data_IF_718328010876
#
_entry.id   IF_718328010876
#
_cell.length_a   1.000
_cell.length_b   1.000
_cell.length_c   1.000
_cell.angle_alpha   90.00
_cell.angle_beta   90.00
_cell.angle_gamma   90.00
#
_symmetry.space_group_name_H-M   'P 1'
#
loop_
_entity.id
_entity.type
_entity.pdbx_description
1 polymer ?
#
# COMPACT_ATOMS: atom_id res chain seq x y z
N UNK A 1 -48.56 -19.84 19.75
CA UNK A 1 -47.13 -18.98 19.05
C UNK A 1 -46.78 -17.97 18.85
N UNK A 2 -45.74 -17.37 19.94
CA UNK A 2 -45.27 -16.42 19.96
C UNK A 2 -44.74 -15.49 18.83
N UNK A 3 -45.43 -14.55 17.82
CA UNK A 3 -45.39 -13.87 17.06
C UNK A 3 -44.04 -13.22 16.75
N UNK A 4 -42.90 -13.66 16.49
CA UNK A 4 -41.57 -13.19 15.81
C UNK A 4 -41.37 -12.38 14.97
N UNK A 5 -42.21 -11.02 14.89
CA UNK A 5 -41.86 -10.34 14.46
C UNK A 5 -40.55 -9.37 14.69
N UNK A 6 -39.71 -8.90 13.56
CA UNK A 6 -38.55 -8.50 13.71
C UNK A 6 -38.92 -6.91 13.85
N UNK A 7 -38.11 -6.38 14.37
CA UNK A 7 -38.70 -4.54 14.22
C UNK A 7 -37.42 -3.52 14.51
N UNK A 8 -37.61 -2.02 13.95
CA UNK A 8 -37.02 -1.44 14.79
C UNK A 8 -37.78 -0.46 16.07
N UNK A 9 -36.95 -0.59 16.99
CA UNK A 9 -37.52 0.28 18.12
C UNK A 9 -36.52 1.55 18.67
N UNK A 10 -36.96 2.27 19.42
CA UNK A 10 -36.62 3.53 20.00
C UNK A 10 -36.70 3.54 21.39
N UNK A 11 -35.58 3.78 22.19
CA UNK A 11 -35.78 4.11 23.83
C UNK A 11 -34.94 5.73 23.79
N UNK A 12 -36.15 6.41 24.14
CA UNK A 12 -36.33 8.15 24.33
C UNK A 12 -35.98 8.44 25.34
N UNK A 13 -34.84 9.00 26.16
CA UNK A 13 -35.00 9.94 27.24
C UNK A 13 -36.31 10.94 27.80
N UNK A 14 -37.04 11.07 28.14
CA UNK A 14 -38.41 12.17 28.09
C UNK A 14 -37.66 13.24 28.68
N UNK A 15 -36.56 13.05 29.45
CA UNK A 15 -35.92 14.70 30.43
C UNK A 15 -35.33 15.67 29.43
N UNK A 16 -34.64 15.05 28.24
CA UNK A 16 -33.48 15.74 27.06
C UNK A 16 -34.20 15.40 25.77
N UNK A 17 -35.10 14.20 25.80
CA UNK A 17 -35.37 14.12 24.35
C UNK A 17 -34.43 13.53 23.29
N UNK A 18 -33.27 12.93 24.18
CA UNK A 18 -32.20 12.06 23.39
C UNK A 18 -32.69 10.78 23.22
N UNK A 19 -32.49 9.80 22.11
CA UNK A 19 -32.67 9.16 21.62
C UNK A 19 -31.82 7.78 21.45
N UNK A 20 -32.11 6.40 21.75
CA UNK A 20 -31.00 4.94 21.08
C UNK A 20 -32.01 4.57 20.31
N UNK A 21 -31.87 4.39 18.64
CA UNK A 21 -32.41 3.52 18.00
C UNK A 21 -31.67 2.02 17.62
N UNK A 22 -32.53 1.03 18.02
CA UNK A 22 -31.99 -0.54 17.84
C UNK A 22 -32.77 -1.20 16.98
N UNK A 23 -32.14 -2.66 16.29
CA UNK A 23 -33.23 -3.57 16.00
C UNK A 23 -33.23 -4.82 16.56
N UNK A 24 -34.45 -5.38 16.06
CA UNK A 24 -34.35 -6.66 16.91
C UNK A 24 -35.25 -7.97 16.10
N UNK A 25 -35.30 -9.19 16.64
CA UNK A 25 -36.08 -10.15 16.14
C UNK A 25 -37.01 -10.49 17.23
N UNK A 26 -36.38 -10.11 18.57
CA UNK A 26 -37.63 -10.52 19.29
C UNK A 26 -37.64 -9.32 20.14
N UNK A 27 -38.57 -8.35 20.29
CA UNK A 27 -38.77 -7.18 21.21
C UNK A 27 -38.94 -7.22 22.78
N UNK A 28 -40.05 -8.31 22.99
CA UNK A 28 -39.91 -8.78 24.11
C UNK A 28 -38.55 -9.09 25.15
N UNK A 29 -37.89 -9.87 25.01
CA UNK A 29 -36.36 -10.20 25.15
C UNK A 29 -35.60 -8.86 25.13
N UNK A 30 -35.80 -8.08 24.03
CA UNK A 30 -34.76 -7.21 23.88
C UNK A 30 -35.11 -5.81 24.62
N UNK A 31 -36.24 -5.81 24.93
CA UNK A 31 -36.82 -4.87 25.85
C UNK A 31 -36.27 -5.16 27.60
N UNK A 32 -36.57 -6.19 28.02
CA UNK A 32 -36.05 -7.02 29.35
C UNK A 32 -35.10 -7.08 29.59
N UNK A 33 -33.87 -7.15 28.27
CA UNK A 33 -32.61 -7.23 28.15
C UNK A 33 -32.35 -6.09 28.50
N UNK A 34 -32.41 -4.85 28.12
CA UNK A 34 -31.86 -3.29 28.03
C UNK A 34 -31.91 -2.99 29.47
N UNK A 35 -33.33 -3.19 30.04
CA UNK A 35 -33.77 -2.50 31.42
C UNK A 35 -32.48 -3.37 32.57
N UNK A 36 -32.49 -4.67 31.89
CA UNK A 36 -32.11 -5.68 32.78
C UNK A 36 -30.44 -5.33 33.32
N UNK A 37 -29.71 -5.06 32.12
CA UNK A 37 -28.83 -5.15 31.76
C UNK A 37 -28.38 -2.79 32.66
N UNK A 38 -29.20 -2.38 32.59
CA UNK A 38 -29.55 -0.78 32.65
C UNK A 38 -29.34 -0.80 34.68
N UNK A 39 -30.08 -1.67 34.88
CA UNK A 39 -30.11 -1.57 36.16
C UNK A 39 -29.24 -1.81 37.21
N UNK A 40 -28.35 -3.04 36.35
CA UNK A 40 -27.06 -3.80 36.84
C UNK A 40 -26.00 -3.07 36.90
N UNK A 41 -26.05 -1.66 35.80
CA UNK A 41 -24.76 -0.91 35.57
C UNK A 41 -24.15 -1.67 34.27
N UNK A 42 -24.48 -2.48 33.61
CA UNK A 42 -23.70 -3.50 32.92
C UNK A 42 -23.93 -3.37 31.77
N UNK A 43 -24.63 -2.13 30.96
CA UNK A 43 -25.06 -1.65 29.70
C UNK A 43 -23.79 -1.53 28.60
N UNK A 44 -23.83 -2.26 27.57
CA UNK A 44 -23.26 -2.30 26.80
C UNK A 44 -22.57 -1.25 25.96
N UNK A 45 -23.63 -0.09 26.40
CA UNK A 45 -23.50 1.13 25.77
C UNK A 45 -23.38 1.76 27.16
N UNK A 46 -22.28 2.49 26.99
CA UNK A 46 -22.12 3.08 28.56
C UNK A 46 -23.01 4.70 28.49
N UNK A 47 -23.01 5.23 27.55
CA UNK A 47 -23.63 6.74 27.32
C UNK A 47 -25.11 7.10 27.69
N UNK A 48 -25.61 5.75 27.13
CA UNK A 48 -27.15 5.28 27.37
C UNK A 48 -26.99 4.85 29.50
N UNK A 49 -26.19 3.77 29.51
CA UNK A 49 -25.92 3.48 31.04
C UNK A 49 -25.75 5.28 32.03
N UNK A 50 -25.17 5.98 31.56
CA UNK A 50 -24.26 6.76 32.43
C UNK A 50 -26.01 7.85 32.60
N UNK A 51 -26.46 8.16 31.59
CA UNK A 51 -27.82 8.87 31.46
C UNK A 51 -28.81 8.27 32.14
N UNK A 52 -29.43 6.76 32.32
CA UNK A 52 -29.94 6.02 32.60
C UNK A 52 -29.74 6.26 34.22
N UNK A 53 -28.50 6.30 34.75
CA UNK A 53 -28.22 6.17 36.08
C UNK A 53 -27.96 7.67 36.75
N UNK A 54 -28.13 8.57 35.65
CA UNK A 54 -28.57 10.12 36.42
C UNK A 54 -29.70 10.60 35.90
N UNK A 55 -30.40 10.02 35.25
CA UNK A 55 -32.18 10.65 35.21
C UNK A 55 -33.29 9.53 35.67
N UNK A 56 -32.44 8.11 36.11
CA UNK A 56 -33.52 7.20 36.59
C UNK A 56 -34.37 6.37 35.61
N UNK A 57 -34.69 5.27 35.85
CA UNK A 57 -35.98 3.94 34.98
C UNK A 57 -36.76 5.07 34.42
N UNK A 58 -37.49 5.49 35.37
CA UNK A 58 -38.98 6.32 34.95
C UNK A 58 -38.51 7.42 33.72
N UNK A 59 -37.57 7.72 33.51
CA UNK A 59 -37.51 8.97 32.63
C UNK A 59 -36.72 8.36 30.90
N UNK A 60 -36.85 7.20 30.78
CA UNK A 60 -36.61 5.84 29.57
C UNK A 60 -37.89 5.81 28.84
N UNK A 61 -38.38 5.58 27.79
CA UNK A 61 -38.98 5.39 27.32
C UNK A 61 -39.22 4.49 25.95
N UNK A 62 -39.05 2.67 26.02
CA UNK A 62 -39.13 1.74 24.64
C UNK A 62 -40.23 2.02 24.10
N UNK A 63 -40.21 2.09 22.89
CA UNK A 63 -41.54 2.13 21.64
C UNK A 63 -41.01 1.12 20.30
N UNK A 64 -41.12 0.65 19.75
CA UNK A 64 -41.61 0.17 18.47
C UNK A 64 -41.69 1.13 17.42
N UNK A 65 -40.84 1.80 16.47
CA UNK A 65 -40.66 2.40 15.54
C UNK A 65 -41.47 1.95 14.36
N UNK A 66 -41.08 0.66 13.72
CA UNK A 66 -41.55 -0.31 12.83
C UNK A 66 -41.34 -1.75 13.03
N UNK A 67 -42.46 -2.28 12.14
CA UNK A 67 -42.03 -3.93 12.40
C UNK A 67 -41.48 -3.73 10.87
N UNK A 68 -40.80 -5.10 10.42
CA UNK A 68 -39.89 -5.14 9.28
C UNK A 68 -39.56 -6.90 9.09
N UNK A 69 -38.97 -6.87 8.08
CA UNK A 69 -38.87 -8.00 7.97
C UNK A 69 -37.15 -8.56 7.76
N UNK A 70 -36.31 -9.21 8.72
CA UNK A 70 -35.23 -9.60 8.89
C UNK A 70 -34.26 -8.88 8.13
N UNK A 71 -34.13 -8.98 6.19
CA UNK A 71 -33.61 -8.57 5.61
C UNK A 71 -33.48 -7.16 5.65
N UNK A 72 -34.44 -6.54 6.49
CA UNK A 72 -34.75 -5.05 6.20
C UNK A 72 -33.90 -3.92 7.37
N UNK A 73 -33.51 -5.26 8.02
CA UNK A 73 -33.48 -4.55 9.38
C UNK A 73 -31.72 -3.35 9.56
N UNK A 74 -31.23 -4.13 9.02
CA UNK A 74 -30.02 -2.94 9.17
C UNK A 74 -29.83 -1.81 7.99
N UNK A 75 -30.93 -1.61 6.79
CA UNK A 75 -30.94 -0.47 6.07
C UNK A 75 -32.02 0.52 6.86
N UNK A 76 -33.24 -0.24 7.56
CA UNK A 76 -33.95 0.82 8.93
C UNK A 76 -33.67 1.14 9.88
N UNK A 77 -32.45 0.73 10.32
CA UNK A 77 -32.10 1.12 11.10
C UNK A 77 -31.32 2.58 11.13
N UNK A 78 -30.41 1.76 9.94
CA UNK A 78 -29.16 3.01 9.94
C UNK A 78 -30.33 4.47 9.63
N UNK A 79 -31.14 4.50 8.54
CA UNK A 79 -32.12 5.30 8.38
C UNK A 79 -33.17 5.76 9.44
N UNK A 80 -32.89 4.72 10.57
CA UNK A 80 -34.18 5.88 11.83
C UNK A 80 -32.77 6.61 12.61
N UNK A 81 -31.94 6.09 12.71
CA UNK A 81 -30.72 6.55 13.46
C UNK A 81 -30.17 7.55 12.70
N UNK A 82 -30.76 8.34 11.51
CA UNK A 82 -29.99 9.03 10.19
C UNK A 82 -31.22 10.20 11.17
N UNK A 83 -32.51 9.58 10.53
CA UNK A 83 -33.62 10.62 11.24
C UNK A 83 -33.75 10.81 12.03
N UNK A 84 -33.44 10.46 13.59
CA UNK A 84 -33.43 10.75 14.83
C UNK A 84 -32.03 11.49 15.17
N UNK A 85 -31.36 11.89 14.20
CA UNK A 85 -29.94 12.17 14.66
C UNK A 85 -29.43 11.30 16.05
N UNK A 86 -29.75 10.16 15.89
CA UNK A 86 -29.10 9.61 17.18
C UNK A 86 -27.79 9.04 17.31
N UNK A 87 -26.69 9.44 16.45
CA UNK A 87 -25.18 9.37 16.86
C UNK A 87 -24.98 10.43 16.98
N UNK A 88 -25.68 11.69 17.12
CA UNK A 88 -25.19 13.04 17.44
C UNK A 88 -24.69 12.77 19.12
N UNK A 89 -24.15 13.37 19.43
CA UNK A 89 -24.41 13.25 20.97
C UNK A 89 -25.01 14.22 21.47
N UNK A 90 -25.40 15.60 20.62
CA UNK A 90 -26.68 16.66 21.45
C UNK A 90 -28.02 15.71 21.22
N UNK A 91 -28.26 14.73 20.39
CA UNK A 91 -29.20 14.44 20.30
C UNK A 91 -29.55 12.90 20.26
N UNK A 92 -28.72 12.29 20.58
CA UNK A 92 -28.64 10.48 20.70
C UNK A 92 -27.73 9.71 21.65
N UNK A 93 -27.99 8.57 21.39
CA UNK A 93 -27.09 7.74 22.54
C UNK A 93 -26.70 6.40 21.63
N UNK A 94 -26.75 6.65 20.16
CA UNK A 94 -26.11 5.50 19.55
C UNK A 94 -24.61 5.38 19.43
N UNK A 95 -23.86 4.53 19.04
CA UNK A 95 -22.28 4.77 19.32
C UNK A 95 -22.15 4.70 18.06
N UNK A 96 -22.43 3.43 17.19
CA UNK A 96 -21.50 2.58 16.35
C UNK A 96 -23.60 2.27 14.73
N UNK A 97 -23.10 2.03 13.81
CA UNK A 97 -24.03 1.01 13.15
C UNK A 97 -23.48 -0.15 13.25
N UNK A 98 -25.14 -0.78 13.73
CA UNK A 98 -24.69 -2.62 13.79
C UNK A 98 -25.04 -2.88 14.67
N UNK A 99 -25.52 -4.19 14.70
CA UNK A 99 -25.27 -5.12 15.52
C UNK A 99 -23.86 -5.99 16.13
N UNK A 100 -24.15 -6.81 17.08
CA UNK A 100 -22.73 -7.51 17.61
C UNK A 100 -21.53 -8.05 16.53
N UNK A 101 -22.35 -8.02 15.42
CA UNK A 101 -21.14 -8.26 14.35
C UNK A 101 -20.35 -7.76 13.49
N UNK A 102 -21.03 -6.72 12.79
CA UNK A 102 -20.40 -6.10 12.36
C UNK A 102 -20.47 -4.37 12.68
N UNK A 103 -19.47 -4.09 13.40
CA UNK A 103 -19.02 -2.53 13.94
C UNK A 103 -18.77 -2.06 12.27
N UNK A 104 -19.54 -1.00 11.43
CA UNK A 104 -18.84 -0.21 10.86
C UNK A 104 -19.30 1.51 11.37
N UNK A 105 -18.70 2.37 11.23
CA UNK A 105 -18.98 3.80 11.29
C UNK A 105 -19.85 3.76 9.98
N UNK A 106 -20.65 4.81 9.84
CA UNK A 106 -21.28 5.49 8.88
C UNK A 106 -20.35 6.62 8.13
N UNK A 107 -20.31 6.63 6.62
CA UNK A 107 -19.77 7.54 5.72
C UNK A 107 -19.93 8.93 6.37
N UNK A 108 -21.43 9.38 6.94
CA UNK A 108 -21.53 10.38 7.35
C UNK A 108 -20.72 10.98 8.96
N UNK A 109 -20.36 9.86 9.58
CA UNK A 109 -19.27 9.83 10.78
C UNK A 109 -17.32 9.50 10.30
N UNK A 110 -17.65 8.85 9.54
CA UNK A 110 -16.12 8.76 8.80
C UNK A 110 -15.81 10.21 8.35
N UNK A 111 -16.59 10.91 7.33
CA UNK A 111 -16.40 11.77 6.94
C UNK A 111 -16.22 13.36 8.37
N UNK A 112 -16.82 13.38 9.31
CA UNK A 112 -17.07 13.91 10.19
C UNK A 112 -15.59 13.91 10.99
N UNK A 113 -15.19 12.47 10.83
CA UNK A 113 -13.83 12.14 11.89
C UNK A 113 -12.54 12.80 10.70
N UNK A 114 -12.89 12.37 9.18
CA UNK A 114 -11.85 13.00 8.26
C UNK A 114 -12.10 14.46 8.06
N UNK A 115 -12.97 15.36 8.23
CA UNK A 115 -12.91 16.69 8.35
C UNK A 115 -11.94 17.26 9.42
N UNK A 116 -12.43 16.44 10.54
CA UNK A 116 -11.99 17.15 12.02
C UNK A 116 -10.67 16.93 12.01
N UNK A 117 -9.79 15.90 11.01
CA UNK A 117 -8.54 15.83 11.49
C UNK A 117 -7.87 16.34 9.83
N UNK A 118 -8.54 16.82 9.16
CA UNK A 118 -7.64 17.26 7.50
C UNK A 118 -6.96 18.54 7.93
N UNK A 119 -7.32 19.01 8.78
CA UNK A 119 -7.14 20.68 8.69
C UNK A 119 -6.28 20.73 10.41
N UNK A 120 -5.83 19.40 11.08
CA UNK A 120 -5.24 19.49 12.68
C UNK A 120 -4.01 20.00 12.49
N UNK A 121 -3.38 20.98 12.85
CA UNK A 121 -2.00 21.69 12.87
C UNK A 121 -1.89 20.87 14.40
N UNK A 122 -0.98 20.11 14.23
CA UNK A 122 -0.01 19.83 15.94
C UNK A 122 1.08 21.06 16.45
N UNK A 123 0.34 21.54 17.60
CA UNK A 123 0.79 22.79 18.30
C UNK A 123 2.59 22.11 18.30
N UNK A 124 3.77 23.42 18.18
CA UNK A 124 5.00 22.98 18.36
C UNK A 124 5.29 22.28 19.99
N UNK A 125 4.90 22.46 20.80
CA UNK A 125 5.14 22.00 22.25
C UNK A 125 4.65 20.12 22.01
N UNK A 126 3.27 20.14 21.07
CA UNK A 126 3.20 18.70 21.37
C UNK A 126 4.14 17.66 20.14
N UNK A 127 4.51 18.52 19.56
CA UNK A 127 5.75 17.82 18.84
C UNK A 127 6.48 17.79 19.32
N UNK A 128 7.33 18.69 19.99
CA UNK A 128 8.70 18.78 20.53
C UNK A 128 8.52 17.62 21.67
N UNK A 129 7.33 17.70 22.87
CA UNK A 129 7.01 16.53 23.39
C UNK A 129 7.58 14.70 23.00
N UNK A 130 6.46 14.59 21.85
CA UNK A 130 6.68 13.13 20.98
C UNK A 130 7.82 13.28 20.68
N UNK A 131 8.91 14.58 20.05
CA UNK A 131 10.27 14.19 19.76
C UNK A 131 10.72 13.78 20.62
N UNK A 132 10.85 14.21 22.05
CA UNK A 132 11.61 13.83 23.02
C UNK A 132 11.51 12.58 23.55
N UNK A 133 10.01 12.18 23.38
CA UNK A 133 9.35 10.87 24.21
C UNK A 133 10.07 9.36 23.20
N UNK A 134 10.25 9.83 21.90
CA UNK A 134 10.81 8.92 20.52
C UNK A 134 12.36 9.00 20.81
N UNK A 135 13.06 10.13 21.00
CA UNK A 135 14.72 10.40 21.26
C UNK A 135 15.00 8.88 21.67
N UNK A 136 16.15 8.45 21.37
CA UNK A 136 16.86 7.00 21.38
C UNK A 136 16.07 5.79 21.30
N UNK A 137 14.91 5.77 20.90
CA UNK A 137 13.83 4.56 21.22
C UNK A 137 14.79 3.62 19.96
N UNK A 138 14.99 2.75 19.87
CA UNK A 138 15.61 1.87 19.18
C UNK A 138 14.11 0.80 19.08
N UNK A 139 13.56 0.35 17.54
CA UNK A 139 12.70 -0.08 17.24
C UNK A 139 13.53 -1.82 17.36
N UNK A 140 12.75 -2.63 18.24
CA UNK A 140 13.00 -4.19 18.43
C UNK A 140 13.92 -4.54 16.96
N UNK A 141 14.38 -5.55 16.75
CA UNK A 141 14.67 -6.56 15.74
C UNK A 141 13.45 -7.39 15.36
N UNK A 142 12.43 -7.81 15.81
CA UNK A 142 11.57 -8.31 15.61
C UNK A 142 10.55 -7.59 15.17
N UNK A 143 10.56 -6.26 15.50
CA UNK A 143 9.64 -5.11 14.56
C UNK A 143 10.26 -5.02 13.29
N UNK A 144 11.31 -4.59 13.22
CA UNK A 144 12.38 -4.28 11.88
C UNK A 144 11.82 -5.33 11.14
N UNK A 145 12.05 -6.69 11.56
CA UNK A 145 12.03 -8.23 10.72
C UNK A 145 10.71 -7.93 10.35
N UNK A 146 9.69 -7.95 10.85
CA UNK A 146 8.26 -7.99 10.53
C UNK A 146 8.48 -6.75 9.39
N UNK A 147 8.86 -5.40 9.82
CA UNK A 147 8.46 -4.50 8.25
C UNK A 147 9.02 -4.92 7.26
N UNK A 148 10.24 -5.46 7.25
CA UNK A 148 11.36 -5.95 5.66
C UNK A 148 10.42 -6.83 5.73
N UNK A 149 10.23 -7.89 5.90
CA UNK A 149 8.74 -8.59 5.09
C UNK A 149 7.61 -8.61 5.12
N UNK A 150 7.07 -7.50 5.27
CA UNK A 150 5.69 -6.78 4.48
C UNK A 150 5.84 -6.22 3.63
N UNK A 151 6.95 -5.51 3.59
CA UNK A 151 7.42 -4.59 2.22
C UNK A 151 8.05 -5.40 1.57
N UNK A 152 8.25 -6.84 1.59
CA UNK A 152 9.20 -7.88 0.88
C UNK A 152 7.83 -8.71 -0.22
N UNK A 153 7.28 -8.92 0.50
CA UNK A 153 5.68 -9.94 0.27
C UNK A 153 4.56 -8.67 -0.37
N UNK A 154 4.89 -7.36 0.08
CA UNK A 154 3.95 -6.38 -0.80
C UNK A 154 4.75 -6.15 -2.11
N UNK A 155 5.89 -6.33 -2.23
CA UNK A 155 6.75 -5.65 -3.51
C UNK A 155 6.05 -6.68 -4.51
N UNK A 156 5.33 -7.77 -4.43
CA UNK A 156 4.75 -8.62 -5.33
C UNK A 156 3.78 -7.81 -6.13
N UNK A 157 3.05 -7.37 -5.00
CA UNK A 157 2.11 -6.59 -5.34
C UNK A 157 1.82 -5.18 -6.04
N UNK A 158 2.78 -4.41 -6.40
CA UNK A 158 3.48 -3.33 -7.10
C UNK A 158 3.26 -2.90 -8.30
N UNK A 159 2.43 -3.75 -9.19
CA UNK A 159 2.05 -3.66 -10.35
C UNK A 159 1.57 -2.48 -10.66
N UNK A 160 0.23 -2.34 -11.49
CA UNK A 160 -0.67 -0.90 -11.39
C UNK A 160 -1.41 -1.00 -10.25
N UNK A 161 -1.29 -1.48 -8.87
CA UNK A 161 -1.73 -1.12 -7.87
C UNK A 161 -1.68 -0.22 -7.20
N UNK A 162 -0.12 -0.12 -7.76
CA UNK A 162 0.84 1.37 -7.47
C UNK A 162 0.11 2.26 -7.68
N UNK A 163 -0.03 3.22 -6.78
CA UNK A 163 -0.39 4.75 -7.17
C UNK A 163 0.29 5.49 -7.76
N UNK A 164 1.40 5.15 -7.97
CA UNK A 164 2.22 5.47 -8.83
C UNK A 164 2.91 5.39 -10.05
N UNK A 165 2.30 3.87 -10.63
CA UNK A 165 2.28 3.36 -11.58
C UNK A 165 2.27 3.81 -12.96
N UNK A 166 2.61 4.15 -13.56
CA UNK A 166 2.72 4.44 -14.73
C UNK A 166 2.10 3.93 -16.24
N UNK A 167 2.16 2.71 -16.01
CA UNK A 167 2.16 1.57 -17.23
C UNK A 167 1.07 0.35 -16.23
N UNK A 168 0.25 0.45 -17.14
CA UNK A 168 -0.90 -0.80 -16.65
C UNK A 168 0.19 -2.32 -16.98
N UNK A 169 -0.35 -3.42 -16.17
CA UNK A 169 -0.08 -4.57 -16.33
C UNK A 169 0.40 -4.97 -18.00
N UNK A 170 -0.95 -4.59 -19.12
CA UNK A 170 -0.55 -5.40 -20.03
C UNK A 170 0.47 -4.69 -21.24
N UNK A 171 0.57 -3.08 -21.14
CA UNK A 171 1.19 -2.44 -21.46
C UNK A 171 3.02 -2.80 -21.22
N UNK A 172 3.49 -3.66 -19.60
CA UNK A 172 4.25 -4.34 -19.20
C UNK A 172 4.64 -5.27 -20.10
N UNK A 173 3.56 -6.17 -20.29
CA UNK A 173 3.86 -7.60 -20.83
C UNK A 173 3.94 -7.31 -22.44
N UNK A 174 3.10 -6.56 -22.86
CA UNK A 174 3.71 -6.05 -24.53
C UNK A 174 5.46 -5.03 -24.10
N UNK A 175 5.71 -4.36 -23.61
CA UNK A 175 7.11 -3.89 -23.28
C UNK A 175 7.86 -5.18 -23.12
N UNK A 176 7.83 -6.42 -22.54
CA UNK A 176 8.49 -7.59 -22.39
C UNK A 176 9.00 -7.88 -23.77
N UNK A 177 8.12 -8.61 -24.27
CA UNK A 177 7.86 -8.49 -25.38
C UNK A 177 8.50 -7.87 -26.74
N UNK A 178 8.34 -7.19 -26.63
CA UNK A 178 9.29 -6.27 -27.43
C UNK A 178 10.28 -6.05 -27.10
N UNK A 179 11.33 -5.94 -26.09
CA UNK A 179 12.31 -5.91 -25.86
C UNK A 179 12.98 -7.12 -25.81
N UNK A 180 12.52 -8.10 -25.89
CA UNK A 180 12.74 -9.99 -26.22
C UNK A 180 12.82 -9.75 -27.99
N UNK A 181 12.27 -8.97 -28.37
CA UNK A 181 12.03 -8.74 -30.15
C UNK A 181 13.68 -8.07 -30.54
N UNK A 182 13.80 -7.10 -29.36
CA UNK A 182 15.08 -6.76 -29.51
C UNK A 182 14.94 -5.24 -30.10
N UNK A 183 14.03 -4.52 -29.41
CA UNK A 183 13.32 -3.22 -29.29
C UNK A 183 14.51 -2.47 -28.48
N UNK A 184 14.99 -1.32 -28.92
CA UNK A 184 15.71 -0.50 -28.18
C UNK A 184 15.13 0.06 -26.66
N UNK A 185 15.69 0.42 -25.52
CA UNK A 185 15.08 1.27 -24.40
C UNK A 185 14.70 2.64 -24.32
N UNK A 186 15.25 3.02 -26.09
CA UNK A 186 14.87 4.36 -26.32
C UNK A 186 14.01 4.26 -27.10
N UNK A 187 13.39 3.18 -27.73
CA UNK A 187 12.29 3.15 -28.42
C UNK A 187 10.82 2.39 -27.59
N UNK A 188 11.46 2.27 -26.54
CA UNK A 188 10.61 1.52 -26.18
C UNK A 188 9.96 2.53 -24.69
N UNK A 189 10.68 3.90 -24.32
CA UNK A 189 10.88 4.79 -23.69
C UNK A 189 9.08 5.98 -25.00
N UNK A 190 9.49 5.68 -25.84
CA UNK A 190 8.92 6.62 -26.57
C UNK A 190 7.48 6.23 -27.31
N UNK A 191 7.50 4.42 -27.21
CA UNK A 191 6.54 3.98 -27.49
C UNK A 191 5.30 3.94 -26.32
N UNK A 192 5.96 3.56 -25.16
CA UNK A 192 5.44 3.32 -23.70
C UNK A 192 5.17 4.62 -22.73
N UNK A 193 5.52 6.08 -23.47
CA UNK A 193 5.85 7.24 -22.66
C UNK A 193 6.36 7.19 -21.32
N UNK A 194 7.23 5.89 -21.11
CA UNK A 194 7.72 5.71 -19.83
C UNK A 194 9.17 6.41 -19.48
N UNK A 195 9.57 6.55 -18.19
CA UNK A 195 11.00 6.96 -18.04
C UNK A 195 12.01 5.75 -18.38
N UNK A 196 13.06 6.43 -18.79
CA UNK A 196 14.22 4.50 -18.66
C UNK A 196 14.44 4.35 -17.25
N UNK A 197 14.18 4.60 -15.99
CA UNK A 197 14.40 3.94 -14.69
C UNK A 197 13.17 3.16 -14.92
N UNK A 198 11.58 2.98 -15.52
CA UNK A 198 10.50 2.28 -15.82
C UNK A 198 11.26 1.52 -16.62
N UNK A 199 11.47 1.31 -17.64
CA UNK A 199 12.19 0.39 -18.35
C UNK A 199 12.81 -0.73 -18.04
N UNK A 200 13.87 0.13 -17.31
CA UNK A 200 15.00 -0.97 -16.55
C UNK A 200 14.53 -1.56 -15.16
N UNK A 201 13.88 -0.70 -14.69
CA UNK A 201 12.77 -2.00 -13.64
C UNK A 201 12.29 -2.65 -13.78
N UNK A 202 11.77 -3.13 -15.02
CA UNK A 202 10.63 -3.75 -15.49
C UNK A 202 11.90 -4.83 -15.98
N UNK A 203 12.92 -4.60 -16.86
CA UNK A 203 13.71 -5.71 -17.54
C UNK A 203 14.81 -5.90 -17.16
N UNK A 204 15.01 -5.54 -15.68
CA UNK A 204 16.00 -6.00 -14.80
C UNK A 204 15.13 -6.70 -13.00
N UNK A 205 13.75 -6.92 -13.65
CA UNK A 205 12.91 -7.72 -12.82
C UNK A 205 12.55 -7.12 -11.28
N UNK A 206 12.77 -6.06 -10.77
CA UNK A 206 12.33 -5.03 -9.89
C UNK A 206 11.19 -4.98 -9.74
N UNK A 207 10.41 -4.01 -10.51
CA UNK A 207 9.34 -3.98 -10.58
C UNK A 207 8.10 -4.88 -11.08
N UNK A 208 6.90 -5.05 -11.38
CA UNK A 208 6.03 -5.85 -12.27
C UNK A 208 6.13 -7.28 -11.51
N UNK A 209 6.70 -7.89 -10.82
CA UNK A 209 7.52 -9.45 -10.88
C UNK A 209 6.81 -10.37 -10.90
N UNK A 210 4.73 -10.07 -11.07
CA UNK A 210 4.33 -11.08 -10.98
C UNK A 210 3.91 -11.30 -12.36
N UNK A 211 3.68 -10.47 -13.44
CA UNK A 211 3.82 -10.38 -14.54
C UNK A 211 4.67 -11.21 -15.63
N UNK A 212 3.98 -12.04 -16.64
CA UNK A 212 4.69 -12.74 -17.62
C UNK A 212 5.94 -13.92 -17.30
N UNK A 213 6.04 -14.72 -15.95
CA UNK A 213 7.50 -14.95 -15.27
C UNK A 213 8.03 -15.53 -16.17
N UNK A 214 7.41 -16.77 -16.94
CA UNK A 214 8.26 -17.53 -18.07
C UNK A 214 9.03 -16.20 -19.22
N UNK A 215 8.62 -15.64 -19.80
CA UNK A 215 9.00 -14.68 -20.69
C UNK A 215 10.58 -13.66 -19.82
N UNK A 216 10.03 -13.30 -18.28
CA UNK A 216 10.95 -12.53 -17.31
C UNK A 216 12.10 -13.54 -17.19
N UNK A 217 12.22 -14.75 -17.35
CA UNK A 217 13.42 -16.09 -17.10
C UNK A 217 14.28 -15.48 -18.66
N UNK A 218 13.42 -15.32 -19.78
CA UNK A 218 13.65 -15.25 -21.04
C UNK A 218 14.98 -14.11 -21.18
N UNK A 219 14.17 -12.68 -21.00
CA UNK A 219 14.74 -11.82 -20.99
C UNK A 219 16.05 -11.51 -20.20
N UNK A 220 16.03 -12.33 -18.86
CA UNK A 220 17.22 -12.67 -18.04
C UNK A 220 18.33 -13.10 -18.46
N UNK A 221 17.96 -14.21 -19.42
CA UNK A 221 19.20 -15.11 -20.54
C UNK A 221 19.66 -14.43 -21.32
N UNK A 222 18.49 -13.36 -22.06
CA UNK A 222 19.34 -12.45 -23.31
C UNK A 222 20.08 -11.58 -22.45
N UNK A 223 19.68 -10.94 -21.74
CA UNK A 223 20.82 -9.57 -21.04
C UNK A 223 21.79 -10.39 -20.51
N UNK A 224 22.01 -11.58 -20.00
CA UNK A 224 22.98 -12.28 -19.61
C UNK A 224 24.22 -12.67 -21.43
N UNK A 225 23.56 -12.86 -21.69
CA UNK A 225 24.22 -13.82 -23.29
C UNK A 225 24.75 -12.45 -23.66
N UNK A 226 23.77 -11.49 -23.69
CA UNK A 226 24.43 -9.84 -24.95
C UNK A 226 25.30 -8.98 -23.95
N UNK A 227 25.69 -9.32 -22.53
CA UNK A 227 26.60 -9.25 -21.71
C UNK A 227 28.24 -9.95 -22.10
N UNK A 228 27.97 -11.20 -22.15
CA UNK A 228 29.16 -12.35 -22.45
C UNK A 228 29.22 -11.87 -24.02
N UNK A 229 28.54 -11.50 -24.86
CA UNK A 229 28.77 -11.50 -25.98
C UNK A 229 29.56 -9.78 -26.14
N UNK A 230 29.12 -8.97 -25.38
CA UNK A 230 29.92 -7.77 -25.59
C UNK A 230 31.11 -8.41 -25.00
N UNK A 231 31.41 -8.79 -23.93
CA UNK A 231 32.75 -9.06 -22.87
C UNK A 231 33.66 -9.91 -24.41
N UNK A 232 33.46 -10.77 -24.86
CA UNK A 232 33.80 -11.72 -25.67
C UNK A 232 34.47 -10.93 -27.19
N UNK A 233 33.57 -9.81 -27.12
CA UNK A 233 34.27 -8.62 -27.93
C UNK A 233 35.46 -7.61 -27.62
N UNK A 234 35.31 -7.52 -26.31
CA UNK A 234 36.26 -6.09 -25.80
C UNK A 234 37.39 -6.88 -25.37
N UNK A 235 37.38 -8.35 -24.87
CA UNK A 235 38.42 -8.48 -24.09
C UNK A 235 39.83 -8.76 -25.32
N UNK A 236 39.20 -9.54 -25.84
CA UNK A 236 40.01 -9.68 -27.31
C UNK A 236 40.61 -8.91 -28.67
N UNK A 237 39.90 -7.70 -28.54
CA UNK A 237 40.22 -6.60 -29.43
C UNK A 237 41.35 -6.26 -28.72
N UNK A 238 41.28 -5.61 -27.13
CA UNK A 238 42.23 -5.03 -26.44
C UNK A 238 43.35 -5.87 -26.51
N UNK A 239 43.15 -6.93 -26.55
CA UNK A 239 44.77 -8.21 -26.09
C UNK A 239 45.20 -8.45 -27.48
N UNK A 240 44.37 -7.85 -28.71
CA UNK A 240 45.37 -7.79 -30.09
C UNK A 240 46.15 -6.44 -29.91
N UNK A 241 45.63 -5.42 -29.01
CA UNK A 241 46.73 -4.22 -29.39
C UNK A 241 45.40 -2.83 -29.30
N UNK A 242 44.34 -3.12 -29.73
CA UNK A 242 43.75 -2.00 -30.02
C UNK A 242 43.26 -1.33 -28.66
N UNK A 243 43.23 -0.07 -29.17
CA UNK A 243 43.30 0.90 -27.22
C UNK A 243 41.91 0.74 -26.94
N UNK A 244 41.55 1.43 -25.69
CA UNK A 244 40.35 1.57 -25.46
C UNK A 244 39.50 2.67 -26.31
N UNK A 245 40.34 3.74 -27.04
CA UNK A 245 39.49 4.62 -27.39
C UNK A 245 39.02 4.16 -28.95
N UNK A 246 39.80 3.10 -29.41
CA UNK A 246 39.43 2.59 -30.90
C UNK A 246 38.42 1.57 -30.30
N UNK A 247 38.52 1.11 -29.78
CA UNK A 247 37.56 -0.96 -29.19
C UNK A 247 35.96 0.33 -28.94
N UNK A 248 36.14 1.89 -28.05
CA UNK A 248 34.57 2.11 -28.19
C UNK A 248 34.11 2.75 -29.35
N UNK A 249 34.91 3.29 -30.19
CA UNK A 249 34.68 3.91 -31.64
C UNK A 249 33.73 2.51 -32.40
N UNK A 250 34.88 2.01 -32.27
CA UNK A 250 34.48 0.30 -32.86
C UNK A 250 33.15 0.13 -32.35
N UNK A 251 32.90 -0.22 -31.67
CA UNK A 251 31.65 -1.15 -31.06
C UNK A 251 30.60 -0.09 -30.57
N UNK A 252 30.47 1.41 -30.58
CA UNK A 252 29.64 2.25 -30.24
C UNK A 252 29.70 2.37 -28.83
N UNK A 253 30.18 1.72 -28.24
CA UNK A 253 30.27 1.86 -26.43
C UNK A 253 31.22 2.84 -25.70
N UNK A 254 30.69 2.97 -24.77
CA UNK A 254 31.48 4.40 -23.46
C UNK A 254 32.87 3.55 -23.54
N UNK A 255 33.47 4.62 -23.38
CA UNK A 255 35.00 4.37 -22.74
C UNK A 255 35.51 3.70 -21.47
N UNK A 256 34.46 4.37 -20.63
CA UNK A 256 34.66 3.82 -19.08
C UNK A 256 33.72 2.68 -19.19
N UNK A 257 32.54 2.02 -19.94
CA UNK A 257 32.63 0.12 -19.60
C UNK A 257 33.30 0.15 -20.15
N UNK A 258 33.88 -0.14 -21.29
CA UNK A 258 35.26 -0.94 -21.82
C UNK A 258 36.26 -0.74 -20.84
N UNK A 259 37.07 0.27 -20.09
CA UNK A 259 37.58 0.27 -18.69
C UNK A 259 37.41 -0.02 -17.82
N UNK A 260 35.34 -0.13 -17.48
CA UNK A 260 35.27 -1.43 -16.07
C UNK A 260 35.22 -2.82 -16.46
N UNK A 261 34.89 -3.32 -17.57
CA UNK A 261 35.09 -4.48 -18.24
C UNK A 261 36.45 -4.88 -18.05
N UNK A 262 37.03 -4.06 -18.41
CA UNK A 262 38.72 -4.99 -18.58
C UNK A 262 39.60 -4.64 -17.05
N UNK A 263 38.87 -4.00 -16.33
CA UNK A 263 39.54 -3.89 -14.74
C UNK A 263 38.33 -5.41 -14.15
N UNK A 264 37.04 -5.48 -13.76
CA UNK A 264 36.11 -6.58 -13.88
C UNK A 264 36.59 -7.91 -13.76
N UNK A 265 37.77 -7.82 -14.91
CA UNK A 265 38.48 -9.33 -15.96
C UNK A 265 39.50 -9.17 -15.26
N UNK A 266 40.33 -8.73 -14.32
CA UNK A 266 41.78 -8.62 -13.81
C UNK A 266 42.38 -8.06 -15.32
N UNK A 267 42.07 -7.27 -16.26
CA UNK A 267 43.04 -6.89 -17.59
C UNK A 267 44.05 -5.87 -16.84
N UNK A 268 44.65 -5.54 -16.53
CA UNK A 268 45.68 -4.20 -16.18
C UNK A 268 46.01 -3.57 -17.52
N UNK A 269 45.21 -2.31 -17.07
CA UNK A 269 44.93 -1.22 -18.23
C UNK A 269 45.84 0.16 -18.19
N UNK A 270 47.23 -0.34 -17.12
CA UNK A 270 47.98 0.85 -16.45
C UNK A 270 49.37 0.13 -17.35
N UNK A 271 49.38 -0.78 -17.68
CA UNK A 271 50.79 -1.47 -18.42
C UNK A 271 50.55 -1.38 -20.41
N UNK A 272 49.74 -1.17 -20.50
CA UNK A 272 49.38 -1.61 -21.92
C UNK A 272 49.87 0.05 -23.10
N UNK A 273 50.09 1.23 -22.27
CA UNK A 273 50.77 2.02 -23.20
C UNK A 273 51.93 1.96 -24.06
N UNK A 274 53.01 1.13 -23.53
CA UNK A 274 54.34 0.67 -24.30
C UNK A 274 54.80 -0.63 -25.01
N UNK A 275 53.86 -1.49 -24.75
CA UNK A 275 54.42 -3.09 -25.71
C UNK A 275 54.62 -2.88 -27.18
N UNK A 276 54.02 -1.95 -28.15
CA UNK A 276 54.00 -2.30 -29.59
C UNK A 276 55.15 -0.76 -30.45
N UNK A 277 56.08 -0.32 -29.14
CA UNK A 277 56.58 1.04 -30.20
C UNK A 277 57.64 0.39 -29.95
N UNK A 278 58.52 -0.80 -29.46
CA UNK A 278 59.86 -1.66 -29.48
C UNK A 278 59.93 -3.01 -30.24
N UNK A 279 59.35 -3.26 -30.93
CA UNK A 279 59.82 -4.47 -32.05
C UNK A 279 60.27 -4.38 -33.28
N UNK A 280 60.28 -2.47 -34.07
CA UNK A 280 60.21 -2.07 -34.86
C UNK A 280 61.74 -1.10 -34.80
N UNK A 281 62.91 -0.92 -34.01
CA UNK A 281 63.90 -0.06 -34.21
C UNK A 281 65.07 -1.38 -33.66
N UNK A 282 66.07 -2.15 -34.08
CA UNK A 282 67.21 -1.82 -34.36
C UNK A 282 67.50 -3.38 -34.81
N UNK A 283 68.06 -3.19 -36.42
CA UNK A 283 68.28 -4.21 -37.38
C UNK A 283 68.69 -3.14 -38.66
N UNK A 284 69.41 -2.01 -38.40
CA UNK A 284 70.30 -0.95 -39.02
C UNK A 284 71.24 -0.66 -38.21
N UNK A 285 72.39 -0.87 -38.04
CA UNK A 285 73.54 -0.42 -37.24
C UNK A 285 74.57 -1.59 -37.55
N UNK A 286 74.62 -2.18 -38.53
CA UNK A 286 76.56 -2.68 -38.84
C UNK A 286 77.15 -1.60 -39.30
#
# INVERSE_FOLDING_TARGET
>A
MVNRKSCIYKITNVVNGKVYVGQTVNYSKRKAGHFSYLRRGAHRNHYLQKAFNKYGEASFKIKVIKECNINELDKLELFYMKKYNSLDRAHGYNLLIGGTTNKSFPDCVREKMSRSQKDRIISEEHRKRISEQNKGKKMSSASIEKTKKTKKDNQIQWGETNPNAVLSNDDVEKLIVDMLNGMTVKDAMKKYRCSRQTVYGIVQNRTYKAISPNLRDKLSNLNEKNKKDTLNKIIPMYLNGVSQNKISQKLGISRNTVSKILNENNINTRFYKNQFRSQYRDNSRK
#
